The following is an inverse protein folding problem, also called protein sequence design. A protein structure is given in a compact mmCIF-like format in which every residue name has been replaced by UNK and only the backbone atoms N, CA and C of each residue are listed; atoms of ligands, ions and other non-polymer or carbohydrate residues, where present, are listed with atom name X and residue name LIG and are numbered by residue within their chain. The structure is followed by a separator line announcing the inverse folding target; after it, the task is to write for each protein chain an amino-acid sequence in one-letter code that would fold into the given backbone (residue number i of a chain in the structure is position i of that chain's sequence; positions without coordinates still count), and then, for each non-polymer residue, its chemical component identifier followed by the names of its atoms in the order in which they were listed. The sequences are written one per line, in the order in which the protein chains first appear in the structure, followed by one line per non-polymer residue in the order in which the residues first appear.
data_IF_158321176491
#
_entry.id   IF_158321176491
#
_cell.length_a   1.000
_cell.length_b   1.000
_cell.length_c   1.000
_cell.angle_alpha   90.00
_cell.angle_beta   90.00
_cell.angle_gamma   90.00
#
_symmetry.space_group_name_H-M   'P 1'
#
loop_
_entity.id
_entity.type
_entity.pdbx_description
1 polymer ?
#
# COMPACT_ATOMS: atom_id res chain seq x y z
N UNK A 1 -9.91 -48.97 38.04
CA UNK A 1 -10.96 -48.53 37.31
C UNK A 1 -10.84 -46.67 37.30
N UNK A 2 -9.47 -46.15 36.33
CA UNK A 2 -9.41 -45.19 36.02
C UNK A 2 -9.67 -43.93 34.97
N UNK A 3 -10.41 -43.19 34.69
CA UNK A 3 -11.28 -42.74 33.36
C UNK A 3 -10.16 -41.83 32.99
N UNK A 4 -9.43 -41.56 32.11
CA UNK A 4 -8.95 -41.01 31.06
C UNK A 4 -9.26 -39.71 30.26
N UNK A 5 -9.94 -38.90 30.96
CA UNK A 5 -10.67 -38.00 30.34
C UNK A 5 -10.16 -37.33 29.07
N UNK A 6 -9.95 -37.91 27.47
CA UNK A 6 -9.68 -37.04 26.71
C UNK A 6 -10.71 -36.30 26.02
N UNK A 7 -9.48 -34.33 26.09
CA UNK A 7 -10.23 -33.77 25.53
C UNK A 7 -9.83 -33.77 24.04
N UNK A 8 -10.82 -33.83 23.39
CA UNK A 8 -10.68 -33.69 21.92
C UNK A 8 -10.72 -31.91 21.49
N UNK A 9 -9.36 -31.60 21.08
CA UNK A 9 -8.97 -30.27 20.67
C UNK A 9 -9.51 -30.34 19.07
N UNK A 10 -10.88 -29.31 18.90
CA UNK A 10 -11.07 -29.17 17.23
C UNK A 10 -9.75 -28.59 16.19
N UNK A 11 -9.34 -29.11 15.51
CA UNK A 11 -8.39 -28.63 14.32
C UNK A 11 -9.32 -26.95 14.44
N UNK A 12 -8.58 -25.75 14.41
CA UNK A 12 -8.84 -24.27 14.45
C UNK A 12 -8.45 -24.48 12.63
N UNK A 13 -9.70 -24.45 11.69
CA UNK A 13 -9.57 -23.95 10.39
C UNK A 13 -8.76 -22.89 10.57
N UNK A 14 -7.77 -22.29 9.72
CA UNK A 14 -7.53 -21.62 9.44
C UNK A 14 -8.25 -20.84 8.03
N UNK A 15 -8.92 -19.86 8.49
CA UNK A 15 -9.30 -19.79 6.80
C UNK A 15 -7.79 -19.32 6.03
N UNK A 16 -8.09 -19.84 4.97
CA UNK A 16 -6.98 -19.45 4.25
C UNK A 16 -7.42 -18.25 3.54
N UNK A 17 -7.33 -16.60 3.43
CA UNK A 17 -7.59 -16.10 3.02
C UNK A 17 -6.38 -16.06 1.63
N UNK A 18 -6.52 -16.35 0.65
CA UNK A 18 -5.25 -15.91 -0.52
C UNK A 18 -4.55 -14.42 -0.55
N UNK A 19 -3.33 -15.33 0.12
CA UNK A 19 -2.47 -13.62 0.42
C UNK A 19 -2.21 -13.17 -1.36
N UNK A 20 -2.78 -11.81 -1.32
CA UNK A 20 -2.31 -10.57 -2.80
C UNK A 20 -1.11 -10.71 -2.80
N UNK A 21 -0.37 -10.89 -3.21
CA UNK A 21 1.56 -10.64 -3.43
C UNK A 21 1.40 -9.60 -4.48
N UNK A 22 2.34 -8.79 -4.06
CA UNK A 22 3.01 -8.08 -5.59
C UNK A 22 4.33 -8.30 -5.12
N UNK A 23 5.18 -8.56 -6.66
CA UNK A 23 6.48 -8.81 -6.99
C UNK A 23 6.88 -7.79 -7.79
N UNK A 24 8.04 -7.02 -8.03
CA UNK A 24 9.19 -6.15 -8.76
C UNK A 24 9.42 -6.73 -9.92
N UNK A 25 9.41 -6.40 -10.99
CA UNK A 25 9.87 -7.30 -11.84
C UNK A 25 11.64 -6.97 -12.19
N UNK A 26 11.83 -5.74 -11.44
CA UNK A 26 12.97 -5.43 -11.99
C UNK A 26 13.90 -5.67 -10.66
N UNK A 27 13.21 -5.97 -9.68
CA UNK A 27 14.23 -6.66 -7.80
C UNK A 27 13.27 -7.16 -7.19
N UNK A 28 14.69 -7.86 -6.63
CA UNK A 28 13.50 -8.93 -5.52
C UNK A 28 12.67 -8.45 -4.64
N UNK A 29 12.43 -7.20 -4.57
CA UNK A 29 10.91 -6.87 -3.77
C UNK A 29 9.98 -7.14 -4.07
N UNK A 30 9.59 -7.80 -3.01
CA UNK A 30 7.80 -8.28 -3.08
C UNK A 30 7.16 -8.07 -1.68
N UNK A 31 6.10 -7.67 -1.85
CA UNK A 31 5.25 -7.68 -0.68
C UNK A 31 3.93 -7.88 -0.81
N UNK A 32 3.01 -8.28 0.22
CA UNK A 32 1.67 -8.34 0.36
C UNK A 32 1.11 -7.34 -0.18
N UNK A 33 -0.07 -7.12 -0.62
CA UNK A 33 -1.19 -5.62 -0.88
C UNK A 33 -2.17 -5.83 -0.29
N UNK A 34 -3.21 -5.41 0.41
CA UNK A 34 -4.43 -5.05 0.30
C UNK A 34 -5.70 -4.94 -0.54
N UNK A 35 -5.14 -4.14 -1.47
CA UNK A 35 -5.39 -3.45 -2.35
C UNK A 35 -4.94 -2.76 -3.68
N UNK A 36 -5.69 -3.24 -4.95
CA UNK A 36 -5.10 -2.49 -6.28
C UNK A 36 -6.19 -1.93 -7.08
N UNK A 37 -5.98 -0.69 -6.91
CA UNK A 37 -7.12 0.86 -7.52
C UNK A 37 -6.79 1.74 -7.97
N UNK A 38 -7.31 2.62 -8.79
CA UNK A 38 -7.11 3.49 -9.02
C UNK A 38 -8.19 4.94 -8.02
N UNK A 39 -9.26 4.55 -7.48
CA UNK A 39 -9.97 5.47 -6.50
C UNK A 39 -9.45 4.48 -5.02
N UNK A 40 -9.59 5.11 -3.57
CA UNK A 40 -9.59 4.88 -2.32
C UNK A 40 -10.36 5.90 -1.39
N UNK A 41 -11.49 5.17 -1.07
CA UNK A 41 -12.64 6.24 -0.22
C UNK A 41 -11.99 5.66 1.00
N UNK A 42 -11.72 6.61 2.16
CA UNK A 42 -11.26 6.97 3.23
C UNK A 42 -12.80 6.46 3.91
N UNK A 43 -12.41 5.44 4.84
CA UNK A 43 -13.18 5.45 5.57
C UNK A 43 -14.13 6.93 6.47
N UNK A 44 -15.15 6.73 7.22
CA UNK A 44 -15.31 8.22 7.89
C UNK A 44 -15.14 7.74 9.20
N UNK A 45 -13.95 9.11 9.80
CA UNK A 45 -13.95 8.90 11.48
C UNK A 45 -14.83 8.45 12.23
N UNK A 46 -14.17 7.46 12.92
CA UNK A 46 -15.32 7.27 13.84
C UNK A 46 -16.09 8.32 14.64
N UNK A 47 -17.24 8.13 14.83
CA UNK A 47 -17.90 9.32 15.54
C UNK A 47 -17.44 9.43 17.17
N UNK A 48 -16.74 10.17 17.17
CA UNK A 48 -16.22 10.87 18.91
C UNK A 48 -17.30 10.80 19.99
N UNK A 49 -17.60 10.22 21.12
CA UNK A 49 -18.54 10.46 22.16
C UNK A 49 -18.03 11.39 22.52
N UNK A 50 -17.05 12.54 22.57
CA UNK A 50 -16.99 13.66 23.42
C UNK A 50 -18.11 14.80 22.75
N UNK A 51 -19.40 14.74 23.66
CA UNK A 51 -20.01 15.70 22.94
C UNK A 51 -20.14 17.12 23.46
N UNK A 52 -18.69 17.60 23.91
CA UNK A 52 -18.51 18.94 23.92
C UNK A 52 -17.84 19.66 22.84
N UNK A 53 -17.42 19.21 22.08
CA UNK A 53 -16.94 19.47 20.44
C UNK A 53 -18.26 19.37 19.58
N UNK A 54 -19.73 18.96 20.01
CA UNK A 54 -20.72 18.79 18.63
C UNK A 54 -21.23 20.26 18.65
N UNK A 55 -20.60 21.60 18.43
CA UNK A 55 -21.39 22.68 17.76
C UNK A 55 -19.93 23.17 17.19
N UNK A 56 -20.16 23.04 15.92
CA UNK A 56 -19.63 23.30 14.62
C UNK A 56 -17.92 22.17 14.18
N UNK A 57 -18.84 21.08 13.62
CA UNK A 57 -17.96 20.15 12.85
C UNK A 57 -18.83 19.80 11.73
N UNK A 58 -19.20 20.11 10.87
CA UNK A 58 -19.42 20.00 9.51
C UNK A 58 -19.04 19.01 9.21
N UNK A 59 -19.78 17.74 9.07
CA UNK A 59 -19.35 16.49 8.24
C UNK A 59 -18.51 16.27 7.24
N UNK A 60 -17.42 15.97 7.15
CA UNK A 60 -16.59 16.20 5.94
C UNK A 60 -17.20 14.60 5.08
N UNK A 61 -17.89 14.98 3.90
CA UNK A 61 -17.78 14.00 2.98
C UNK A 61 -16.79 13.28 3.12
N UNK A 62 -16.77 12.06 2.98
CA UNK A 62 -15.55 10.64 2.76
C UNK A 62 -14.77 11.34 2.06
N UNK A 63 -13.66 11.52 2.42
CA UNK A 63 -12.77 11.70 1.51
C UNK A 63 -12.07 11.10 0.67
N UNK A 64 -12.18 10.98 -0.76
CA UNK A 64 -11.70 10.12 -1.47
C UNK A 64 -10.43 10.27 -2.47
N UNK A 65 -9.47 9.72 -2.13
CA UNK A 65 -8.48 9.66 -2.61
C UNK A 65 -8.31 9.33 -3.90
N UNK A 66 -8.17 9.80 -5.49
CA UNK A 66 -7.66 9.80 -6.49
C UNK A 66 -6.27 9.15 -6.92
N UNK A 67 -5.96 8.37 -7.79
CA UNK A 67 -4.32 8.11 -8.16
C UNK A 67 -4.88 7.99 -9.58
N UNK A 68 -3.78 8.81 -10.47
CA UNK A 68 -3.58 9.17 -11.67
C UNK A 68 -3.01 7.58 -12.29
N UNK A 69 -2.79 6.44 -11.65
CA UNK A 69 -2.34 5.43 -12.17
C UNK A 69 -3.14 4.23 -10.82
N UNK A 70 -3.64 2.57 -11.46
CA UNK A 70 -3.71 1.99 -10.55
C UNK A 70 -2.46 1.63 -9.78
N UNK A 71 -2.65 1.59 -8.24
CA UNK A 71 -1.62 1.18 -7.49
C UNK A 71 -2.19 0.07 -6.33
N UNK A 72 -0.83 -0.71 -6.13
CA UNK A 72 -0.76 -1.80 -5.02
C UNK A 72 -0.79 -0.50 -4.02
N UNK A 73 -1.93 -0.96 -2.91
CA UNK A 73 -2.13 -0.53 -1.64
C UNK A 73 -1.45 -1.15 -0.62
N UNK A 74 -0.28 -0.79 0.61
CA UNK A 74 -0.32 -1.87 1.50
C UNK A 74 -0.76 -1.07 2.75
N UNK A 75 -1.48 -1.73 3.87
CA UNK A 75 -2.15 -1.04 4.81
C UNK A 75 -0.80 -0.73 5.97
N UNK A 76 -0.18 0.58 6.21
CA UNK A 76 0.73 0.56 7.22
C UNK A 76 0.56 -0.20 8.34
N UNK A 77 1.47 -0.95 8.57
CA UNK A 77 1.23 -1.92 10.09
C UNK A 77 1.75 -0.79 11.39
N UNK A 78 2.72 0.13 11.09
CA UNK A 78 2.86 1.22 11.96
C UNK A 78 2.50 2.29 12.56
N UNK A 79 1.43 2.31 11.43
CA UNK A 79 0.61 3.79 11.99
C UNK A 79 0.08 3.03 13.37
N UNK A 80 0.63 3.66 14.73
CA UNK A 80 -0.40 3.25 15.79
C UNK A 80 -1.00 3.90 15.58
N UNK A 81 -2.82 3.82 15.63
CA UNK A 81 -3.96 4.26 16.05
C UNK A 81 -3.59 5.00 17.36
N UNK A 82 -3.42 6.44 16.87
CA UNK A 82 -3.41 7.45 17.98
C UNK A 82 -4.33 7.88 18.84
N UNK A 83 -4.38 7.05 20.15
CA UNK A 83 -4.92 7.22 20.95
C UNK A 83 -5.74 8.27 21.50
N UNK A 84 -6.82 8.79 20.40
CA UNK A 84 -7.71 9.74 21.34
C UNK A 84 -8.62 9.47 22.51
N UNK A 85 -7.68 9.71 23.85
CA UNK A 85 -8.38 9.16 25.01
C UNK A 85 -8.14 8.26 25.42
N UNK A 86 -7.75 8.23 26.92
CA UNK A 86 -9.01 7.23 27.73
C UNK A 86 -8.13 5.61 27.70
N UNK A 87 -7.51 5.28 29.03
CA UNK A 87 -7.47 4.24 29.54
C UNK A 87 -8.59 2.84 29.45
N UNK A 88 -8.12 1.94 28.42
CA UNK A 88 -8.51 0.53 29.38
C UNK A 88 -8.01 -0.41 27.98
N UNK A 89 -6.90 -1.32 28.78
CA UNK A 89 -6.67 -3.02 28.42
C UNK A 89 -8.32 -3.59 28.51
N UNK A 90 -8.04 -4.60 28.32
CA UNK A 90 -9.17 -5.80 27.91
C UNK A 90 -10.23 -5.52 26.82
N UNK A 91 -10.68 -5.38 25.47
CA UNK A 91 -11.60 -6.17 24.71
C UNK A 91 -11.22 -6.65 23.50
N UNK A 92 -11.67 -7.63 23.00
CA UNK A 92 -11.04 -8.10 21.36
C UNK A 92 -11.90 -7.72 20.57
N UNK A 93 -11.61 -7.18 19.23
CA UNK A 93 -12.50 -7.29 18.36
C UNK A 93 -12.47 -5.50 18.03
N UNK A 94 -12.80 -5.44 16.86
CA UNK A 94 -12.92 -4.12 15.87
C UNK A 94 -13.48 -2.61 16.47
N UNK A 95 -12.29 -1.80 15.94
CA UNK A 95 -12.68 -0.34 16.41
C UNK A 95 -11.63 0.61 15.21
N UNK A 96 -11.99 0.74 14.46
CA UNK A 96 -12.11 1.75 13.59
C UNK A 96 -10.71 2.62 13.85
N UNK A 97 -9.65 2.99 12.49
CA UNK A 97 -8.92 4.03 12.54
C UNK A 97 -8.43 3.77 10.89
N UNK A 98 -8.75 5.43 10.74
CA UNK A 98 -7.94 5.46 9.11
C UNK A 98 -6.93 4.75 8.89
N UNK A 99 -7.27 3.85 8.12
CA UNK A 99 -6.33 2.84 7.22
C UNK A 99 -5.45 4.04 6.38
N UNK A 100 -4.23 4.29 7.13
CA UNK A 100 -3.27 4.30 6.37
C UNK A 100 -2.83 3.19 5.75
N UNK A 101 -2.44 3.77 3.95
CA UNK A 101 -2.27 2.39 3.03
C UNK A 101 -1.07 3.45 2.67
N UNK A 102 0.12 2.53 2.12
CA UNK A 102 1.01 2.92 1.50
C UNK A 102 1.41 2.42 0.38
N UNK A 103 1.69 3.16 -0.76
CA UNK A 103 1.65 2.95 -1.80
C UNK A 103 3.24 1.56 -1.99
N UNK A 104 2.86 0.90 -2.73
CA UNK A 104 3.84 -0.31 -2.77
C UNK A 104 4.83 -0.38 -4.28
N UNK A 105 4.16 -0.06 -5.28
CA UNK A 105 3.70 -0.55 -6.43
C UNK A 105 2.99 0.18 -7.71
N UNK A 106 3.28 0.16 -8.89
CA UNK A 106 1.79 0.08 -9.72
C UNK A 106 2.72 -0.59 -11.39
N UNK A 107 2.44 -0.66 -12.08
CA UNK A 107 2.64 -1.11 -13.49
C UNK A 107 2.82 0.06 -14.68
N UNK A 108 4.24 -0.43 -15.18
CA UNK A 108 4.61 0.30 -16.20
C UNK A 108 3.78 0.70 -17.10
N UNK A 109 3.38 1.86 -17.52
CA UNK A 109 2.98 2.28 -18.42
C UNK A 109 2.58 2.11 -19.77
N UNK A 110 4.22 1.54 -20.50
CA UNK A 110 4.50 1.08 -21.05
C UNK A 110 4.68 -0.37 -21.61
N UNK A 111 5.36 -1.05 -20.71
CA UNK A 111 5.13 -2.69 -20.44
C UNK A 111 4.20 -3.52 -19.66
N UNK A 112 3.37 -2.92 -19.33
CA UNK A 112 2.44 -3.27 -18.32
C UNK A 112 3.07 -4.35 -16.96
N UNK A 113 4.33 -4.12 -16.73
CA UNK A 113 5.18 -5.34 -15.91
C UNK A 113 4.32 -4.04 -14.06
N UNK A 114 4.49 -5.34 -13.20
CA UNK A 114 4.36 -4.90 -12.02
C UNK A 114 5.84 -4.14 -11.94
N UNK A 115 6.15 -2.73 -10.85
CA UNK A 115 6.85 -2.06 -10.20
C UNK A 115 7.09 -1.58 -9.32
N UNK A 116 7.69 -1.51 -8.52
CA UNK A 116 7.84 -0.65 -7.11
C UNK A 116 8.22 0.44 -7.00
N UNK A 117 7.71 1.31 -6.04
CA UNK A 117 8.33 2.84 -6.05
C UNK A 117 9.46 2.98 -6.11
N UNK A 118 10.10 2.30 -5.73
CA UNK A 118 11.87 2.09 -5.81
C UNK A 118 12.41 2.92 -6.78
N UNK A 119 13.12 4.71 -6.94
CA UNK A 119 14.04 4.83 -7.59
C UNK A 119 14.77 4.13 -9.00
N UNK A 120 14.85 2.99 -8.21
CA UNK A 120 15.75 2.38 -8.92
C UNK A 120 14.67 1.29 -10.20
N UNK A 121 14.16 1.38 -9.68
CA UNK A 121 12.77 0.42 -10.84
C UNK A 121 11.82 1.21 -11.19
N UNK A 122 11.60 2.38 -11.12
CA UNK A 122 10.68 3.65 -11.99
C UNK A 122 11.08 4.66 -11.47
N UNK A 123 9.49 5.48 -12.02
CA UNK A 123 9.72 6.77 -12.31
C UNK A 123 7.99 7.30 -12.07
N UNK A 124 7.79 8.05 -11.51
CA UNK A 124 6.52 8.66 -11.90
C UNK A 124 6.41 9.52 -12.75
N UNK A 125 6.10 10.44 -13.73
CA UNK A 125 5.86 11.53 -14.36
C UNK A 125 4.61 12.01 -14.66
N UNK A 126 3.76 11.82 -15.54
CA UNK A 126 1.93 11.27 -15.59
C UNK A 126 1.84 9.76 -15.37
N UNK A 127 2.33 9.34 -15.82
CA UNK A 127 2.15 7.63 -15.22
C UNK A 127 3.50 7.04 -14.56
N UNK A 128 3.53 6.14 -14.05
CA UNK A 128 4.92 5.50 -13.64
C UNK A 128 5.31 4.81 -14.58
N UNK A 129 6.77 4.49 -15.39
CA UNK A 129 7.69 3.99 -16.13
C UNK A 129 8.49 3.05 -15.34
N UNK A 130 8.85 2.27 -15.65
CA UNK A 130 10.12 0.86 -15.42
C UNK A 130 11.72 1.68 -15.83
N UNK A 131 12.22 1.74 -15.24
CA UNK A 131 13.71 2.33 -15.88
C UNK A 131 14.06 2.12 -17.14
N UNK A 132 13.89 0.57 -17.42
CA UNK A 132 14.31 0.25 -18.46
C UNK A 132 13.16 0.39 -19.86
N UNK A 133 12.05 1.01 -19.37
CA UNK A 133 11.43 1.19 -20.48
C UNK A 133 12.13 2.91 -20.99
N UNK A 134 12.15 3.56 -19.67
CA UNK A 134 13.00 4.95 -19.97
C UNK A 134 13.80 4.95 -20.91
N UNK A 135 15.24 4.31 -20.40
CA UNK A 135 16.40 3.52 -21.18
C UNK A 135 16.59 3.51 -22.87
N UNK A 136 14.85 2.30 -22.83
CA UNK A 136 14.40 2.51 -24.32
C UNK A 136 13.78 2.97 -25.55
N UNK A 137 13.50 4.40 -24.67
CA UNK A 137 12.38 5.55 -25.00
C UNK A 137 12.89 6.54 -24.85
N UNK A 138 14.36 6.97 -24.84
CA UNK A 138 14.73 8.50 -24.07
C UNK A 138 14.19 9.09 -24.86
N UNK A 139 13.87 9.05 -25.87
CA UNK A 139 13.37 10.56 -26.75
C UNK A 139 11.97 10.57 -27.00
N UNK A 140 10.67 10.21 -26.58
CA UNK A 140 9.67 9.91 -26.33
C UNK A 140 9.60 11.04 -24.60
N UNK A 141 10.70 11.30 -23.82
CA UNK A 141 10.80 11.92 -22.49
C UNK A 141 10.97 13.20 -22.15
N UNK A 142 10.45 14.01 -21.75
CA UNK A 142 11.00 15.36 -21.73
C UNK A 142 12.78 15.27 -21.23
N UNK A 143 13.38 15.91 -21.64
CA UNK A 143 14.87 16.27 -21.13
C UNK A 143 15.14 16.60 -19.75
N UNK A 144 14.36 16.97 -19.16
CA UNK A 144 14.19 17.72 -17.69
C UNK A 144 14.38 16.17 -16.74
N UNK A 145 13.45 14.94 -17.23
CA UNK A 145 13.23 14.16 -16.63
C UNK A 145 14.28 13.24 -16.80
N UNK A 146 15.08 13.39 -18.03
CA UNK A 146 16.14 12.74 -18.49
C UNK A 146 17.24 13.04 -17.36
N UNK A 147 17.37 14.01 -17.51
CA UNK A 147 18.30 14.72 -16.59
C UNK A 147 18.39 14.42 -15.34
N UNK A 148 17.36 14.72 -14.49
CA UNK A 148 17.12 13.75 -12.97
C UNK A 148 17.67 12.21 -13.00
N UNK A 149 17.45 11.56 -14.17
CA UNK A 149 17.21 10.01 -13.96
C UNK A 149 18.77 10.12 -14.37
N UNK A 150 19.65 10.40 -15.22
CA UNK A 150 20.88 10.58 -15.79
C UNK A 150 21.92 9.54 -14.76
N UNK A 151 21.92 9.56 -13.75
CA UNK A 151 22.76 8.58 -12.97
C UNK A 151 22.30 7.69 -12.24
N UNK A 152 21.07 7.23 -12.60
CA UNK A 152 20.28 5.70 -12.80
C UNK A 152 20.38 4.88 -13.92
N UNK A 153 20.60 5.72 -14.81
CA UNK A 153 20.27 5.26 -16.13
C UNK A 153 21.40 4.62 -16.57
N UNK A 154 22.89 5.36 -16.22
CA UNK A 154 24.45 4.82 -16.10
C UNK A 154 24.28 3.87 -15.69
N UNK A 155 23.76 3.52 -13.69
CA UNK A 155 23.96 2.39 -13.28
C UNK A 155 22.96 1.67 -13.84
N UNK A 156 22.38 1.41 -14.72
CA UNK A 156 21.33 0.27 -14.83
C UNK A 156 21.84 -0.08 -15.90
N UNK A 157 22.62 0.69 -16.85
CA UNK A 157 23.54 -0.35 -18.43
C UNK A 157 25.05 -0.71 -18.10
N UNK A 158 25.30 -0.61 -16.40
CA UNK A 158 26.87 -1.48 -16.15
C UNK A 158 25.97 -2.05 -15.19
N UNK A 159 24.91 -2.80 -15.19
CA UNK A 159 24.23 -3.95 -14.56
C UNK A 159 23.95 -5.00 -15.39
N UNK A 160 23.30 -4.29 -16.30
CA UNK A 160 22.46 -5.43 -17.63
C UNK A 160 23.67 -5.45 -18.64
N UNK A 161 24.87 -5.43 -18.59
CA UNK A 161 26.06 -5.94 -19.27
C UNK A 161 26.96 -6.59 -18.70
#
# INVERSE_FOLDING_TARGET
MSEVSSSKEKPHQDLFVPVKLFKCSLCPFYANYDRYDKQYNVPPPPPTTDEKFRKKKKTVPGCSILFLESVYLLNDPFIQKRRIGGISSTTNQSQSTSHSSVIIGSKCFLCQRDVCVSSDCSTFYTKRFCLECIANNQEEFPKELLQELKIKLEKFEQISS
#
